data_IF_383861611633
#
_entry.id   IF_383861611633
#
_cell.length_a   1.000
_cell.length_b   1.000
_cell.length_c   1.000
_cell.angle_alpha   90.00
_cell.angle_beta   90.00
_cell.angle_gamma   90.00
#
_symmetry.space_group_name_H-M   'P 1'
#
loop_
_entity.id
_entity.type
_entity.pdbx_description
1 polymer ?
#
# COMPACT_ATOMS: atom_id res chain seq x y z
N UNK A 1 -27.67 30.74 -8.70
CA UNK A 1 -28.13 31.40 -8.49
C UNK A 1 -27.11 32.59 -8.16
N UNK A 2 -26.46 33.31 -8.67
CA UNK A 2 -25.31 34.76 -8.94
C UNK A 2 -25.42 35.18 -10.01
N UNK A 3 -26.59 35.46 -10.76
CA UNK A 3 -25.99 36.61 -11.53
C UNK A 3 -26.19 38.00 -10.79
N UNK A 4 -24.72 38.58 -10.53
CA UNK A 4 -24.26 39.68 -10.10
C UNK A 4 -24.32 40.66 -11.39
N UNK A 5 -25.40 41.42 -11.10
CA UNK A 5 -26.04 42.40 -12.25
C UNK A 5 -24.40 43.38 -12.25
N UNK A 6 -23.90 43.18 -13.12
CA UNK A 6 -22.60 43.85 -13.70
C UNK A 6 -23.11 45.30 -14.14
N UNK A 7 -23.51 46.43 -13.38
CA UNK A 7 -23.75 47.94 -13.81
C UNK A 7 -22.60 48.05 -14.80
N UNK A 8 -22.30 47.72 -15.90
CA UNK A 8 -21.82 48.51 -16.65
C UNK A 8 -21.69 50.00 -16.06
N UNK A 9 -20.12 50.51 -16.57
CA UNK A 9 -20.04 52.11 -16.19
C UNK A 9 -19.96 52.78 -17.50
N UNK A 10 -21.17 53.59 -17.44
CA UNK A 10 -21.57 54.16 -18.47
C UNK A 10 -20.43 55.86 -18.82
N UNK A 11 -19.73 55.40 -18.98
CA UNK A 11 -18.99 56.35 -19.74
C UNK A 11 -19.09 57.57 -21.02
N UNK A 12 -19.85 58.79 -20.14
CA UNK A 12 -20.48 59.73 -20.76
C UNK A 12 -19.90 60.40 -21.98
N UNK A 13 -18.25 60.37 -21.80
CA UNK A 13 -17.53 60.60 -22.59
C UNK A 13 -16.69 60.53 -24.09
N UNK A 14 -16.01 61.39 -24.91
CA UNK A 14 -15.25 60.68 -25.88
C UNK A 14 -14.52 60.02 -25.68
N UNK A 15 -14.38 58.75 -26.80
CA UNK A 15 -13.89 57.56 -26.48
C UNK A 15 -12.24 57.56 -26.67
N UNK A 16 -11.67 58.89 -27.11
CA UNK A 16 -10.35 59.27 -27.37
C UNK A 16 -9.94 60.14 -26.08
N UNK A 17 -10.67 60.13 -25.50
CA UNK A 17 -10.01 60.74 -24.16
C UNK A 17 -8.88 59.92 -23.46
N UNK A 18 -8.34 60.22 -22.87
CA UNK A 18 -6.93 59.88 -22.10
C UNK A 18 -7.02 59.54 -21.10
N UNK A 19 -8.09 60.56 -20.49
CA UNK A 19 -8.84 60.00 -19.08
C UNK A 19 -9.37 58.84 -19.14
N UNK A 20 -10.71 58.61 -20.00
CA UNK A 20 -11.59 57.92 -20.37
C UNK A 20 -10.46 56.57 -20.06
N UNK A 21 -9.80 56.58 -21.10
CA UNK A 21 -8.90 55.05 -21.36
C UNK A 21 -8.23 54.92 -19.80
N UNK A 22 -7.62 55.76 -19.35
CA UNK A 22 -7.00 55.55 -17.76
C UNK A 22 -8.17 54.64 -16.95
N UNK A 23 -9.55 55.14 -16.89
CA UNK A 23 -10.70 55.07 -15.97
C UNK A 23 -10.92 53.82 -16.58
N UNK A 24 -11.24 53.12 -17.54
CA UNK A 24 -11.41 51.88 -18.29
C UNK A 24 -10.56 50.89 -18.36
N UNK A 25 -9.03 51.27 -18.23
CA UNK A 25 -8.19 50.18 -17.70
C UNK A 25 -8.22 49.96 -15.98
N UNK A 26 -8.14 51.16 -15.64
CA UNK A 26 -8.06 50.80 -13.51
C UNK A 26 -9.18 50.35 -13.57
N UNK A 27 -10.76 50.12 -14.18
CA UNK A 27 -11.79 49.60 -13.97
C UNK A 27 -11.55 48.09 -14.44
N UNK A 28 -11.50 47.75 -15.47
CA UNK A 28 -10.65 46.49 -16.01
C UNK A 28 -9.85 45.55 -14.92
N UNK A 29 -8.76 46.52 -14.60
CA UNK A 29 -7.73 45.68 -13.94
C UNK A 29 -8.59 45.43 -11.93
N UNK A 30 -9.42 46.66 -11.97
CA UNK A 30 -10.37 46.45 -10.56
C UNK A 30 -11.02 45.09 -11.14
N UNK A 31 -11.97 44.71 -11.98
CA UNK A 31 -12.77 44.11 -12.35
C UNK A 31 -11.86 42.51 -11.63
N UNK A 32 -12.27 41.69 -10.81
CA UNK A 32 -11.75 40.33 -10.45
C UNK A 32 -11.84 39.28 -11.99
N UNK A 33 -12.40 39.80 -13.17
CA UNK A 33 -12.93 38.71 -13.65
C UNK A 33 -11.52 37.98 -14.28
N UNK A 34 -10.34 38.95 -14.91
CA UNK A 34 -9.46 38.30 -15.50
C UNK A 34 -8.18 37.45 -14.06
N UNK A 35 -8.48 38.02 -13.17
CA UNK A 35 -7.82 36.79 -11.88
C UNK A 35 -8.53 35.78 -11.69
N UNK A 36 -9.61 36.16 -11.87
CA UNK A 36 -10.61 34.88 -11.45
C UNK A 36 -10.40 33.54 -12.50
N UNK A 37 -10.25 34.29 -13.68
CA UNK A 37 -10.45 33.28 -15.14
C UNK A 37 -8.81 32.67 -15.21
N UNK A 38 -7.75 33.27 -15.01
CA UNK A 38 -6.57 32.71 -14.42
C UNK A 38 -6.64 31.46 -13.68
N UNK A 39 -7.23 31.98 -12.72
CA UNK A 39 -7.57 30.89 -11.37
C UNK A 39 -8.01 29.01 -11.65
N UNK A 40 -8.69 29.62 -13.05
CA UNK A 40 -9.82 28.73 -13.42
C UNK A 40 -8.77 27.40 -13.85
N UNK A 41 -7.53 27.69 -14.79
CA UNK A 41 -6.77 26.32 -14.93
C UNK A 41 -6.71 25.28 -14.11
N UNK A 42 -6.45 26.14 -12.19
CA UNK A 42 -6.50 25.05 -11.74
C UNK A 42 -7.69 24.32 -11.29
N UNK A 43 -9.14 24.76 -11.68
CA UNK A 43 -10.28 24.29 -10.85
C UNK A 43 -10.81 22.98 -11.71
N UNK A 44 -10.80 21.91 -10.88
CA UNK A 44 -11.01 20.45 -11.98
C UNK A 44 -9.73 19.80 -11.78
N UNK A 45 -8.17 20.54 -11.02
CA UNK A 45 -7.23 19.31 -11.07
C UNK A 45 -7.76 18.73 -9.93
N UNK A 46 -8.21 17.45 -9.74
CA UNK A 46 -8.27 17.11 -8.34
C UNK A 46 -7.03 16.70 -7.53
N UNK A 47 -7.21 17.48 -6.12
CA UNK A 47 -5.94 16.71 -5.55
C UNK A 47 -6.07 15.41 -5.13
N UNK A 48 -5.39 14.67 -5.74
CA UNK A 48 -5.41 13.10 -5.57
C UNK A 48 -4.11 13.06 -3.88
N UNK A 49 -4.66 12.86 -3.04
CA UNK A 49 -4.49 12.85 -1.96
C UNK A 49 -3.86 11.28 -1.70
N UNK A 50 -2.67 10.97 -2.12
CA UNK A 50 -1.83 9.32 -1.83
C UNK A 50 -2.58 8.74 -0.04
N UNK A 51 -3.09 7.29 -0.45
CA UNK A 51 -3.53 7.10 0.86
C UNK A 51 -5.09 7.60 1.29
N UNK A 52 -5.53 8.87 0.62
CA UNK A 52 -6.86 9.17 1.37
C UNK A 52 -7.57 7.45 0.70
N UNK A 53 -8.49 7.10 1.49
CA UNK A 53 -9.53 5.86 1.93
C UNK A 53 -10.42 5.45 0.65
N UNK A 54 -11.08 6.99 0.05
CA UNK A 54 -11.85 6.93 -1.39
C UNK A 54 -11.60 6.86 -1.91
N UNK A 55 -10.18 7.26 -2.66
CA UNK A 55 -9.12 7.53 -3.61
C UNK A 55 -9.21 5.98 -3.75
N UNK A 56 -8.41 5.13 -2.87
CA UNK A 56 -8.39 4.02 -2.72
C UNK A 56 -9.41 3.13 -3.23
N UNK A 57 -10.25 3.11 -2.52
CA UNK A 57 -11.54 2.44 -2.31
C UNK A 57 -12.23 2.89 -3.96
N UNK A 58 -12.28 3.66 -4.56
CA UNK A 58 -12.43 3.91 -6.02
C UNK A 58 -11.44 3.57 -7.04
N UNK A 59 -9.90 3.22 -6.66
CA UNK A 59 -9.29 2.65 -7.43
C UNK A 59 -9.19 0.84 -7.43
N UNK A 60 -9.67 0.43 -6.19
CA UNK A 60 -9.85 -1.17 -5.98
C UNK A 60 -11.02 -0.99 -6.65
N UNK A 61 -12.41 -0.21 -6.46
CA UNK A 61 -13.52 -0.38 -7.23
C UNK A 61 -13.38 -0.54 -8.68
N UNK A 62 -12.58 0.33 -9.57
CA UNK A 62 -11.68 0.31 -10.99
C UNK A 62 -11.17 -0.74 -11.06
N UNK A 63 -10.72 -1.51 -10.56
CA UNK A 63 -9.90 -2.62 -10.66
C UNK A 63 -10.85 -3.72 -10.60
N UNK A 64 -11.62 -3.73 -10.20
CA UNK A 64 -12.85 -4.62 -9.65
C UNK A 64 -13.46 -5.01 -11.22
N UNK A 65 -14.00 -3.62 -11.68
CA UNK A 65 -14.54 -3.81 -12.74
C UNK A 65 -13.81 -4.07 -14.35
N UNK A 66 -12.77 -3.84 -14.16
CA UNK A 66 -11.66 -4.11 -15.51
C UNK A 66 -11.85 -4.85 -15.91
N UNK A 67 -12.61 -5.58 -17.16
CA UNK A 67 -12.50 -6.53 -17.67
C UNK A 67 -11.30 -7.70 -18.50
N UNK A 68 -10.52 -7.03 -18.31
CA UNK A 68 -9.36 -6.90 -18.66
C UNK A 68 -8.68 -7.86 -17.67
N UNK A 69 -8.54 -7.58 -16.18
CA UNK A 69 -7.53 -7.61 -14.86
C UNK A 69 -9.04 -9.27 -14.65
N UNK A 70 -10.36 -9.02 -15.17
CA UNK A 70 -11.54 -10.54 -14.55
C UNK A 70 -10.66 -11.44 -15.88
N UNK A 71 -10.46 -11.11 -16.89
CA UNK A 71 -10.68 -12.25 -17.99
C UNK A 71 -9.33 -12.89 -18.07
N UNK A 72 -8.04 -12.74 -17.17
CA UNK A 72 -6.75 -13.36 -17.38
C UNK A 72 -6.55 -14.44 -18.27
N UNK A 73 -6.09 -14.40 -19.04
CA UNK A 73 -5.29 -15.60 -20.21
C UNK A 73 -5.00 -17.22 -19.68
N UNK A 74 -5.70 -18.29 -19.16
CA UNK A 74 -4.60 -19.57 -18.53
C UNK A 74 -3.49 -19.20 -18.33
N UNK A 75 -3.12 -19.06 -20.12
CA UNK A 75 -1.50 -18.62 -20.27
C UNK A 75 -0.24 -17.94 -19.53
N UNK A 76 -0.84 -16.78 -19.11
CA UNK A 76 -0.22 -16.13 -18.15
C UNK A 76 0.08 -16.28 -16.80
N UNK A 77 -0.33 -17.22 -15.86
CA UNK A 77 -0.07 -17.73 -14.85
C UNK A 77 0.93 -18.80 -14.83
N UNK A 78 1.88 -18.38 -13.99
CA UNK A 78 2.79 -19.23 -14.33
C UNK A 78 2.15 -20.09 -12.62
N UNK A 79 2.66 -21.79 -12.99
CA UNK A 79 2.31 -22.79 -12.49
C UNK A 79 3.25 -22.80 -10.69
N UNK A 80 2.87 -21.87 -9.75
CA UNK A 80 3.01 -22.37 -8.12
C UNK A 80 3.20 -23.73 -7.61
N UNK A 81 3.58 -24.04 -7.33
CA UNK A 81 2.95 -25.95 -6.19
C UNK A 81 2.59 -25.06 -4.89
N UNK A 82 1.32 -25.25 -4.78
CA UNK A 82 0.97 -24.43 -3.63
C UNK A 82 1.98 -25.04 -1.93
N UNK A 83 2.81 -24.65 -1.72
CA UNK A 83 4.03 -24.49 -0.20
C UNK A 83 3.05 -25.06 0.98
N UNK A 84 1.85 -24.68 1.39
CA UNK A 84 1.60 -25.01 2.19
C UNK A 84 0.06 -26.04 1.98
N UNK A 85 0.09 -26.77 0.87
CA UNK A 85 -0.35 -27.93 1.22
C UNK A 85 -0.82 -28.61 2.66
N UNK A 86 -2.19 -28.93 3.02
CA UNK A 86 -1.95 -29.68 4.25
C UNK A 86 -1.17 -31.09 4.51
N UNK A 87 -0.81 -32.24 3.24
CA UNK A 87 -0.07 -32.96 3.78
C UNK A 87 1.06 -32.57 3.00
N UNK A 88 1.87 -31.13 2.76
CA UNK A 88 3.08 -31.21 2.72
C UNK A 88 3.70 -30.12 4.32
N UNK A 89 2.75 -29.69 4.90
CA UNK A 89 2.54 -29.15 6.24
C UNK A 89 2.55 -30.20 7.04
N UNK A 90 2.05 -31.13 7.56
CA UNK A 90 1.98 -32.27 7.61
C UNK A 90 3.23 -33.22 7.80
N UNK A 91 3.74 -33.40 6.54
CA UNK A 91 5.07 -33.72 6.28
C UNK A 91 5.98 -33.03 7.02
N UNK A 92 6.16 -32.11 7.00
CA UNK A 92 7.25 -30.68 7.38
C UNK A 92 6.81 -30.74 8.89
N UNK A 93 6.04 -30.73 9.57
CA UNK A 93 5.89 -31.16 11.23
C UNK A 93 6.56 -32.08 11.42
N UNK A 94 6.12 -33.25 10.85
CA UNK A 94 6.31 -35.01 11.33
C UNK A 94 7.83 -34.90 10.81
N UNK A 95 8.75 -34.44 10.14
CA UNK A 95 9.91 -34.51 10.24
C UNK A 95 10.71 -33.41 10.91
N UNK A 96 10.30 -32.19 11.25
CA UNK A 96 10.43 -31.55 12.24
C UNK A 96 10.52 -32.39 13.69
N UNK A 97 9.35 -32.64 14.04
CA UNK A 97 9.37 -33.76 15.27
C UNK A 97 10.44 -34.99 15.50
N UNK A 98 10.43 -35.58 14.53
CA UNK A 98 11.59 -37.02 14.53
C UNK A 98 12.89 -36.69 13.98
N UNK A 99 13.31 -35.18 13.92
CA UNK A 99 14.80 -34.79 13.74
C UNK A 99 14.96 -34.60 15.31
N UNK A 100 14.16 -33.64 15.92
CA UNK A 100 14.32 -33.67 18.04
C UNK A 100 14.64 -34.99 18.52
N UNK A 101 13.28 -35.77 18.01
CA UNK A 101 13.67 -37.13 18.81
C UNK A 101 15.03 -37.91 18.32
N UNK A 102 15.32 -37.55 17.12
CA UNK A 102 16.82 -38.34 16.54
C UNK A 102 17.79 -38.02 17.28
N UNK A 103 17.45 -36.61 17.70
CA UNK A 103 18.92 -35.74 18.51
C UNK A 103 18.72 -36.32 20.16
N UNK A 104 17.59 -36.18 20.20
CA UNK A 104 17.68 -36.77 21.88
C UNK A 104 18.02 -38.15 22.30
N UNK A 105 17.49 -38.79 21.08
CA UNK A 105 17.66 -40.42 21.20
C UNK A 105 19.75 -40.69 20.85
N UNK A 106 20.14 -39.64 19.94
CA UNK A 106 21.44 -40.00 20.19
C UNK A 106 22.15 -39.44 21.15
N UNK A 107 21.32 -38.36 21.80
CA UNK A 107 22.27 -37.69 23.12
C UNK A 107 22.27 -39.08 24.56
N UNK A 108 20.73 -39.86 24.02
CA UNK A 108 20.49 -40.46 25.26
C UNK A 108 21.63 -41.89 24.92
N UNK A 109 21.50 -42.45 24.04
CA UNK A 109 22.79 -43.44 23.67
C UNK A 109 23.92 -43.06 23.56
N UNK A 110 24.38 -41.70 23.61
CA UNK A 110 25.62 -41.31 23.56
C UNK A 110 25.98 -40.77 25.09
N UNK A 111 25.08 -40.97 25.71
CA UNK A 111 25.50 -40.56 27.37
C UNK A 111 25.61 -42.14 27.84
N UNK A 112 24.48 -42.85 28.17
CA UNK A 112 24.77 -44.23 27.79
C UNK A 112 26.27 -45.05 27.98
N UNK A 113 26.49 -44.72 26.23
CA UNK A 113 27.94 -45.04 25.85
C UNK A 113 28.93 -44.53 27.12
N UNK A 114 29.19 -42.94 27.27
CA UNK A 114 30.00 -42.44 28.11
C UNK A 114 29.72 -42.84 29.43
N UNK A 115 28.34 -43.74 30.04
CA UNK A 115 28.48 -44.41 31.43
C UNK A 115 29.03 -45.27 31.64
N UNK A 116 29.26 -46.52 30.12
CA UNK A 116 29.97 -47.46 30.44
C UNK A 116 30.96 -47.40 30.24
N UNK A 117 31.79 -46.66 29.93
CA UNK A 117 32.94 -46.75 29.63
C UNK A 117 33.81 -46.50 31.47
N UNK A 118 32.77 -45.31 32.23
CA UNK A 118 33.42 -45.08 33.46
C UNK A 118 32.66 -46.19 34.29
N UNK A 119 33.10 -47.46 34.28
CA UNK A 119 32.62 -48.37 35.57
C UNK A 119 32.93 -48.20 37.10
N UNK A 120 32.78 -46.73 37.51
CA UNK A 120 32.94 -47.08 38.89
C UNK A 120 32.42 -45.66 39.69
N UNK A 121 32.05 -44.98 39.04
CA UNK A 121 31.02 -43.76 39.35
C UNK A 121 29.04 -44.02 38.98
N UNK A 122 28.37 -44.76 39.25
CA UNK A 122 26.90 -44.92 38.84
C UNK A 122 26.19 -44.41 38.93
N UNK A 123 26.10 -43.33 40.36
CA UNK A 123 25.23 -42.40 40.67
C UNK A 123 25.40 -41.23 39.60
N UNK A 124 26.69 -40.60 39.73
CA UNK A 124 26.52 -39.35 38.79
C UNK A 124 26.09 -39.76 37.35
N UNK A 125 26.16 -40.54 36.72
CA UNK A 125 25.93 -40.51 35.29
C UNK A 125 24.51 -40.58 34.94
N UNK A 126 23.54 -41.37 36.31
CA UNK A 126 22.47 -41.18 35.93
C UNK A 126 21.38 -39.76 35.87
N UNK A 127 22.14 -38.80 36.58
CA UNK A 127 21.56 -37.28 36.80
C UNK A 127 21.42 -36.83 35.62
N UNK A 128 22.64 -37.00 34.85
CA UNK A 128 23.04 -36.53 33.18
C UNK A 128 22.44 -36.81 32.01
N UNK A 129 21.99 -38.10 32.31
CA UNK A 129 21.17 -38.44 30.99
C UNK A 129 20.13 -38.57 30.96
N UNK A 130 18.88 -38.04 32.49
CA UNK A 130 17.51 -38.06 32.26
C UNK A 130 16.48 -36.52 32.44
N UNK A 131 17.77 -35.04 32.19
CA UNK A 131 17.33 -33.94 31.27
C UNK A 131 17.40 -33.76 30.51
#
# INVERSE_FOLDING_TARGET
DHDYRQLLHDYTLLSEDMMLQCAKKAYKLQSENLYRSDLNFMRGVGCIIPGALEIEAKKKASELISENKYRQQANSFKYTSVTDTPGLLHAKFSNMIANEVGSANLDQKTCSLKCNIWKGRKAACSEKCNT
#
